data_IF_311667701901
#
_entry.id   IF_311667701901
#
_cell.length_a   1.000
_cell.length_b   1.000
_cell.length_c   1.000
_cell.angle_alpha   90.00
_cell.angle_beta   90.00
_cell.angle_gamma   90.00
#
_symmetry.space_group_name_H-M   'P 1'
#
loop_
_entity.id
_entity.type
_entity.pdbx_description
1 polymer ?
#
# COMPACT_ATOMS: atom_id res chain seq x y z
N UNK A 1 27.27 -7.76 -10.56
CA UNK A 1 27.65 -8.38 -9.36
C UNK A 1 27.96 -7.59 -7.89
N UNK A 2 28.50 -6.31 -8.55
CA UNK A 2 28.61 -5.34 -7.50
C UNK A 2 27.39 -4.99 -6.46
N UNK A 3 26.21 -4.63 -7.41
CA UNK A 3 25.33 -4.43 -7.13
C UNK A 3 24.31 -5.04 -6.16
N UNK A 4 24.42 -6.48 -6.76
CA UNK A 4 23.64 -7.57 -5.50
C UNK A 4 24.83 -7.91 -4.58
N UNK A 5 25.41 -7.13 -4.11
CA UNK A 5 26.28 -7.02 -3.16
C UNK A 5 26.09 -6.07 -2.03
N UNK A 6 25.75 -5.04 -2.79
CA UNK A 6 25.30 -3.74 -2.08
C UNK A 6 23.75 -3.85 -1.60
N UNK A 7 22.95 -4.56 -2.40
CA UNK A 7 21.65 -4.91 -1.64
C UNK A 7 21.77 -5.98 -0.39
N UNK A 8 22.34 -7.29 -0.66
CA UNK A 8 22.84 -7.81 0.34
C UNK A 8 22.99 -7.54 1.42
N UNK A 9 24.27 -6.29 1.63
CA UNK A 9 24.46 -5.28 2.71
C UNK A 9 23.73 -4.63 3.33
N UNK A 10 22.63 -3.85 2.57
CA UNK A 10 21.28 -3.26 2.81
C UNK A 10 20.45 -4.24 3.92
N UNK A 11 20.11 -5.23 3.00
CA UNK A 11 19.08 -6.53 3.74
C UNK A 11 19.93 -7.00 4.72
N UNK A 12 21.02 -7.12 5.25
CA UNK A 12 21.77 -7.50 6.47
C UNK A 12 21.35 -6.49 6.99
N UNK A 13 22.09 -5.23 7.17
CA UNK A 13 21.42 -4.12 7.56
C UNK A 13 19.89 -3.88 8.26
N UNK A 14 18.66 -4.27 7.58
CA UNK A 14 17.75 -4.27 7.49
C UNK A 14 17.35 -5.35 8.75
N UNK A 15 17.52 -6.37 8.96
CA UNK A 15 17.46 -8.07 9.64
C UNK A 15 18.28 -7.46 10.87
N UNK A 16 19.19 -6.74 10.41
CA UNK A 16 19.74 -6.39 11.84
C UNK A 16 18.95 -5.24 12.91
N UNK A 17 18.94 -4.08 12.06
CA UNK A 17 17.64 -3.56 12.45
C UNK A 17 16.05 -4.31 13.21
N UNK A 18 15.42 -4.69 12.53
CA UNK A 18 14.52 -5.77 12.85
C UNK A 18 14.70 -6.29 13.97
N UNK A 19 15.90 -7.16 14.06
CA UNK A 19 16.25 -7.92 15.11
C UNK A 19 16.52 -6.76 16.23
N UNK A 20 16.61 -5.46 16.62
CA UNK A 20 17.08 -4.32 17.21
C UNK A 20 16.38 -4.21 17.82
N UNK A 21 14.91 -3.51 17.00
CA UNK A 21 13.82 -3.21 17.31
C UNK A 21 12.66 -3.80 17.69
N UNK A 22 13.01 -4.92 17.16
CA UNK A 22 11.53 -5.64 17.57
C UNK A 22 10.25 -5.61 17.06
N UNK A 23 9.61 -4.87 15.85
CA UNK A 23 8.96 -4.63 15.29
C UNK A 23 7.46 -5.72 15.76
N UNK A 24 6.41 -4.84 15.74
CA UNK A 24 5.28 -6.21 16.03
C UNK A 24 4.82 -6.81 14.80
N UNK A 25 5.23 -5.88 13.48
CA UNK A 25 4.69 -6.28 12.28
C UNK A 25 5.70 -6.29 11.42
N UNK A 26 6.40 -7.01 10.59
CA UNK A 26 7.20 -6.92 9.53
C UNK A 26 6.06 -7.09 7.77
N UNK A 27 6.51 -6.42 7.11
CA UNK A 27 5.26 -6.08 5.54
C UNK A 27 6.67 -5.85 4.53
N UNK A 28 6.85 -6.84 3.59
CA UNK A 28 7.80 -6.91 3.08
C UNK A 28 7.02 -6.94 1.19
N UNK A 29 7.34 -5.32 0.97
CA UNK A 29 6.98 -5.12 -0.85
C UNK A 29 7.94 -5.12 -2.00
N UNK A 30 8.01 -6.21 -2.35
CA UNK A 30 9.23 -6.62 -3.13
C UNK A 30 8.18 -6.46 -4.79
N UNK A 31 8.65 -6.10 -5.67
CA UNK A 31 8.22 -5.80 -6.73
C UNK A 31 8.75 -7.16 -7.75
N UNK A 32 10.41 -7.75 -7.35
CA UNK A 32 11.31 -8.80 -7.86
C UNK A 32 11.10 -9.62 -7.36
N UNK A 33 11.18 -11.32 -7.92
CA UNK A 33 11.74 -12.45 -7.10
C UNK A 33 12.71 -12.16 -6.26
N UNK A 34 12.71 -12.50 -4.87
CA UNK A 34 13.03 -12.75 -3.32
C UNK A 34 14.33 -13.60 -3.30
N UNK A 35 15.60 -13.04 -3.67
CA UNK A 35 16.41 -14.47 -3.61
C UNK A 35 16.61 -14.96 -2.46
N UNK A 36 16.82 -16.59 -2.62
CA UNK A 36 16.25 -17.62 -1.69
C UNK A 36 17.00 -17.24 -0.41
N UNK A 37 18.63 -16.58 -0.03
CA UNK A 37 18.92 -16.79 0.55
C UNK A 37 18.42 -15.47 1.89
N UNK A 38 17.54 -14.64 1.48
CA UNK A 38 16.97 -13.93 1.68
C UNK A 38 15.61 -14.24 2.49
N UNK A 39 14.67 -15.43 1.44
CA UNK A 39 14.37 -16.07 2.26
C UNK A 39 14.45 -16.87 3.48
N UNK A 40 15.46 -17.23 3.46
CA UNK A 40 16.22 -18.19 5.02
C UNK A 40 16.31 -17.29 5.96
N UNK A 41 16.09 -15.87 5.56
CA UNK A 41 16.50 -14.66 6.75
C UNK A 41 14.97 -14.41 7.26
N UNK A 42 14.38 -14.13 6.52
CA UNK A 42 12.98 -13.66 6.69
C UNK A 42 12.12 -14.79 7.34
N UNK A 43 12.49 -16.48 7.40
CA UNK A 43 11.90 -17.54 7.72
C UNK A 43 12.44 -17.42 8.79
N UNK A 44 13.66 -16.88 9.42
CA UNK A 44 14.04 -16.98 11.02
C UNK A 44 13.13 -15.79 11.54
N UNK A 45 13.14 -14.52 11.11
CA UNK A 45 12.02 -13.23 11.47
C UNK A 45 10.98 -13.70 12.20
N UNK A 46 10.38 -14.57 10.98
CA UNK A 46 8.63 -15.09 10.98
C UNK A 46 8.53 -15.74 12.61
N UNK A 47 9.74 -16.81 12.72
CA UNK A 47 9.42 -17.27 14.43
C UNK A 47 9.47 -16.73 15.33
N UNK A 48 9.88 -15.15 15.34
CA UNK A 48 10.21 -14.39 16.12
C UNK A 48 9.00 -12.76 16.16
N UNK A 49 8.48 -12.49 15.11
CA UNK A 49 7.86 -11.44 14.64
C UNK A 49 6.35 -11.71 13.38
N UNK A 50 5.16 -11.78 13.74
CA UNK A 50 4.70 -11.98 12.27
C UNK A 50 5.56 -11.30 11.09
N UNK A 51 5.06 -11.63 10.06
CA UNK A 51 5.65 -11.36 9.01
C UNK A 51 4.72 -11.19 7.36
N UNK A 52 4.11 -10.33 6.86
CA UNK A 52 3.39 -10.03 5.57
C UNK A 52 4.22 -10.09 4.53
N UNK A 53 3.70 -10.64 3.63
CA UNK A 53 4.62 -11.06 2.31
C UNK A 53 3.55 -9.97 1.05
N UNK A 54 4.29 -9.14 0.28
CA UNK A 54 3.73 -9.07 -0.67
C UNK A 54 4.48 -9.70 -2.22
N UNK A 55 3.84 -10.68 -2.26
CA UNK A 55 4.73 -11.43 -3.73
C UNK A 55 3.35 -10.85 -4.43
N UNK A 56 4.04 -10.71 -5.96
CA UNK A 56 3.49 -10.33 -7.27
C UNK A 56 2.25 -11.61 -7.93
N UNK A 57 1.57 -12.26 -6.47
CA UNK A 57 0.06 -13.12 -7.24
C UNK A 57 -0.61 -13.07 -6.44
N UNK A 58 -0.66 -12.55 -5.48
CA UNK A 58 -1.82 -12.46 -4.25
C UNK A 58 -2.26 -11.05 -3.54
N UNK A 59 -3.36 -10.55 -3.56
CA UNK A 59 -3.42 -9.69 -2.85
C UNK A 59 -4.83 -10.69 -1.79
N UNK A 60 -4.81 -9.89 -0.46
CA UNK A 60 -5.22 -10.10 0.94
C UNK A 60 -5.27 -9.08 2.45
N UNK A 61 -5.78 -9.39 2.66
CA UNK A 61 -6.50 -8.27 4.00
C UNK A 61 -5.89 -9.36 5.78
N UNK A 62 -4.96 -8.92 6.41
CA UNK A 62 -4.98 -9.56 7.89
C UNK A 62 -5.06 -8.44 8.82
N UNK A 63 -5.19 -9.24 9.76
CA UNK A 63 -5.54 -8.54 11.18
C UNK A 63 -4.13 -8.81 12.16
N UNK A 64 -3.88 -7.81 13.15
CA UNK A 64 -3.05 -8.32 13.94
C UNK A 64 -3.07 -7.14 14.95
N UNK A 65 -3.36 -7.57 16.45
CA UNK A 65 -3.09 -6.74 17.42
C UNK A 65 -4.37 -5.30 17.15
N UNK A 66 -5.59 -5.37 16.64
CA UNK A 66 -6.41 -4.57 16.36
C UNK A 66 -5.96 -3.51 14.76
N UNK A 67 -4.40 -3.92 14.72
CA UNK A 67 -4.32 -3.37 12.96
C UNK A 67 -5.12 -3.84 12.11
N UNK A 68 -5.53 -3.44 11.28
CA UNK A 68 -5.90 -4.21 9.87
C UNK A 68 -5.10 -3.56 8.54
N UNK A 69 -4.72 -4.58 8.04
CA UNK A 69 -3.78 -4.31 7.06
C UNK A 69 -4.06 -5.13 5.86
N UNK A 70 -3.64 -4.33 4.17
CA UNK A 70 -3.87 -4.84 3.31
C UNK A 70 -3.22 -4.70 2.30
N UNK A 71 -2.58 -6.55 1.40
CA UNK A 71 -1.76 -5.97 0.64
C UNK A 71 -2.58 -6.44 -0.83
N UNK A 72 -1.77 -5.31 -1.51
CA UNK A 72 -2.17 -5.00 -2.75
C UNK A 72 -1.31 -5.73 -4.19
N UNK A 73 -1.73 -5.92 -5.01
CA UNK A 73 -1.04 -6.55 -6.38
C UNK A 73 -0.99 -5.31 -7.31
N UNK A 74 -0.33 -4.81 -7.97
CA UNK A 74 0.06 -3.78 -8.88
C UNK A 74 -0.44 -4.20 -10.14
N UNK A 75 -0.05 -5.72 -10.42
CA UNK A 75 -0.31 -6.32 -11.74
C UNK A 75 -1.56 -6.01 -12.68
N UNK A 76 -2.69 -5.44 -11.20
CA UNK A 76 -4.28 -5.33 -12.28
C UNK A 76 -4.34 -3.78 -11.82
N UNK A 77 -3.58 -3.06 -11.40
CA UNK A 77 -3.76 -1.85 -10.23
C UNK A 77 -3.48 -0.89 -10.93
N UNK A 78 -2.58 -0.77 -11.95
CA UNK A 78 -1.87 0.25 -12.86
C UNK A 78 -2.68 0.86 -13.91
N UNK A 79 -2.08 2.56 -14.10
CA UNK A 79 -3.24 3.00 -15.18
C UNK A 79 -3.38 2.50 -16.19
N UNK A 80 -2.34 1.63 -16.75
CA UNK A 80 -2.31 1.39 -18.48
C UNK A 80 -3.47 0.10 -18.40
N UNK A 81 -3.45 -0.81 -17.38
CA UNK A 81 -4.50 -1.75 -17.53
C UNK A 81 -5.86 -1.03 -17.30
N UNK A 82 -5.80 0.01 -16.35
CA UNK A 82 -7.58 0.50 -16.53
C UNK A 82 -7.38 1.39 -17.42
N UNK A 83 -6.89 2.01 -18.08
CA UNK A 83 -7.47 2.46 -19.64
C UNK A 83 -7.55 1.87 -20.75
N UNK A 84 -6.41 0.53 -20.87
CA UNK A 84 -7.35 -0.06 -22.04
C UNK A 84 -8.66 -0.88 -22.18
N UNK A 85 -9.20 -0.96 -21.38
CA UNK A 85 -10.56 -1.27 -20.96
C UNK A 85 -11.81 -0.35 -21.39
N UNK A 86 -11.89 1.03 -21.52
CA UNK A 86 -12.66 2.09 -21.62
C UNK A 86 -13.53 1.66 -22.93
N UNK A 87 -12.58 0.58 -23.73
CA UNK A 87 -13.29 0.13 -25.03
C UNK A 87 -13.71 -1.40 -24.99
N UNK A 88 -14.44 -1.56 -23.77
CA UNK A 88 -15.28 -2.75 -23.75
C UNK A 88 -15.10 -4.04 -23.42
N UNK A 89 -13.66 -4.03 -23.01
CA UNK A 89 -13.07 -5.25 -21.88
C UNK A 89 -13.77 -5.34 -20.98
N UNK A 90 -14.43 -6.96 -20.66
CA UNK A 90 -15.33 -7.28 -19.01
C UNK A 90 -13.79 -6.81 -18.03
N UNK A 91 -14.90 -6.23 -17.32
CA UNK A 91 -14.39 -6.25 -15.71
C UNK A 91 -14.14 -7.65 -14.82
N UNK A 92 -13.53 -8.50 -15.71
CA UNK A 92 -13.66 -9.43 -14.11
C UNK A 92 -11.95 -9.32 -13.82
N UNK A 93 -12.00 -8.51 -12.69
CA UNK A 93 -10.65 -8.22 -12.09
C UNK A 93 -11.32 -8.21 -10.82
N UNK A 94 -11.24 -8.96 -10.03
CA UNK A 94 -11.29 -9.55 -8.52
C UNK A 94 -10.73 -8.68 -7.85
N UNK A 95 -9.52 -8.02 -7.77
CA UNK A 95 -8.83 -7.63 -7.08
C UNK A 95 -9.61 -5.83 -6.58
N UNK A 96 -10.72 -5.42 -7.67
CA UNK A 96 -10.92 -4.20 -7.75
C UNK A 96 -12.46 -4.34 -6.85
N UNK A 97 -13.01 -5.76 -7.36
CA UNK A 97 -14.36 -5.48 -6.44
C UNK A 97 -13.89 -6.13 -5.54
N UNK A 98 -13.39 -7.02 -5.08
CA UNK A 98 -12.46 -7.26 -3.67
C UNK A 98 -11.65 -5.64 -2.96
N UNK A 99 -11.41 -4.92 -3.50
CA UNK A 99 -10.93 -3.71 -3.37
C UNK A 99 -12.17 -2.78 -2.55
N UNK A 100 -13.28 -2.69 -3.35
CA UNK A 100 -14.32 -2.14 -3.19
C UNK A 100 -15.58 -2.62 -2.02
N UNK A 101 -15.74 -3.60 -1.83
CA UNK A 101 -16.13 -4.60 -0.76
C UNK A 101 -15.31 -3.90 0.86
N UNK A 102 -13.78 -4.31 0.64
CA UNK A 102 -12.78 -3.42 1.67
C UNK A 102 -13.22 -2.32 1.92
N UNK A 103 -13.33 -1.61 1.15
CA UNK A 103 -13.38 0.13 0.96
C UNK A 103 -14.46 0.35 1.59
N UNK A 104 -15.81 -0.63 1.33
CA UNK A 104 -16.73 -0.17 1.85
C UNK A 104 -17.05 -0.54 3.46
N UNK A 105 -16.55 -1.64 3.31
CA UNK A 105 -16.99 -2.05 4.87
C UNK A 105 -16.12 -0.93 5.81
N UNK A 106 -14.84 -0.98 5.66
CA UNK A 106 -13.82 0.08 6.21
C UNK A 106 -14.73 1.49 6.74
N UNK A 107 -15.61 1.55 6.03
CA UNK A 107 -16.19 3.47 5.43
C UNK A 107 -17.02 3.15 6.51
N UNK A 108 -18.00 1.95 6.81
CA UNK A 108 -19.51 1.82 7.46
C UNK A 108 -18.57 1.52 8.93
N UNK A 109 -17.47 0.99 8.89
CA UNK A 109 -17.42 0.46 10.53
C UNK A 109 -16.46 1.96 10.55
N UNK A 110 -15.95 2.52 10.14
CA UNK A 110 -15.34 3.60 10.47
C UNK A 110 -13.50 3.20 11.01
N UNK A 111 -13.17 2.28 10.86
CA UNK A 111 -12.22 1.23 11.10
C UNK A 111 -10.61 1.90 10.27
N UNK A 112 -9.73 1.99 10.44
CA UNK A 112 -8.70 2.30 9.57
C UNK A 112 -7.64 1.65 9.64
N UNK A 113 -7.20 1.86 8.15
CA UNK A 113 -6.96 0.82 7.40
C UNK A 113 -5.64 1.12 7.03
N UNK A 114 -4.26 0.31 6.27
CA UNK A 114 -2.95 0.34 6.00
C UNK A 114 -2.90 -0.73 4.88
N UNK A 115 -2.92 0.07 3.58
CA UNK A 115 -2.44 -0.44 2.50
C UNK A 115 -0.90 -0.60 2.05
N UNK A 116 -0.46 -2.03 1.73
CA UNK A 116 0.76 -2.49 1.17
C UNK A 116 1.17 -2.41 -0.40
N UNK A 117 1.65 -1.97 -1.15
CA UNK A 117 1.88 -2.39 -2.54
C UNK A 117 3.28 -2.65 -2.93
N UNK A 118 2.97 -3.38 -4.22
CA UNK A 118 4.68 -4.31 -4.88
C UNK A 118 5.03 -3.13 -5.96
N UNK A 119 4.28 -1.95 -6.32
CA UNK A 119 4.76 -0.90 -6.85
C UNK A 119 4.99 0.26 -6.50
N UNK A 120 5.37 1.17 -7.22
CA UNK A 120 5.87 2.87 -7.10
C UNK A 120 4.08 3.30 -6.50
N UNK A 121 3.87 3.34 -5.38
CA UNK A 121 2.44 4.02 -5.10
C UNK A 121 2.07 5.06 -6.53
N UNK A 122 2.80 6.13 -6.92
CA UNK A 122 2.64 6.14 -8.03
C UNK A 122 2.17 6.45 -9.57
N UNK A 123 2.25 4.88 -9.70
CA UNK A 123 1.98 4.66 -11.04
C UNK A 123 0.43 3.47 -10.65
N UNK A 124 0.27 3.81 -9.71
CA UNK A 124 -1.41 2.83 -9.44
C UNK A 124 -2.23 4.28 -10.21
N UNK A 125 -3.62 3.57 -10.53
CA UNK A 125 -4.59 4.50 -11.18
C UNK A 125 -5.19 5.27 -9.88
N UNK A 126 -5.65 6.40 -10.40
CA UNK A 126 -5.97 7.72 -9.50
C UNK A 126 -7.73 7.01 -8.87
N UNK A 127 -8.13 6.28 -9.85
CA UNK A 127 -9.37 5.58 -9.27
C UNK A 127 -9.16 4.27 -8.13
N UNK A 128 -8.35 3.92 -8.50
CA UNK A 128 -7.54 2.74 -6.96
C UNK A 128 -7.12 3.83 -5.69
N UNK A 129 -6.34 5.16 -6.04
CA UNK A 129 -5.63 5.37 -4.83
C UNK A 129 -6.91 6.49 -4.33
N UNK A 130 -8.09 6.60 -4.96
CA UNK A 130 -9.62 7.63 -4.44
C UNK A 130 -9.96 6.77 -3.80
N UNK A 131 -10.40 5.40 -3.99
CA UNK A 131 -11.20 4.33 -4.02
C UNK A 131 -10.33 4.44 -2.26
N UNK A 132 -9.44 3.87 -1.93
CA UNK A 132 -8.47 3.44 -0.94
C UNK A 132 -8.32 5.05 0.09
N UNK A 133 -8.47 5.71 -0.47
CA UNK A 133 -8.80 7.46 0.27
C UNK A 133 -10.34 7.34 1.06
N UNK A 134 -11.31 7.01 0.09
CA UNK A 134 -12.41 7.05 0.67
C UNK A 134 -12.77 5.79 1.48
N UNK A 135 -12.33 5.02 1.58
CA UNK A 135 -12.25 3.59 2.56
C UNK A 135 -11.90 3.98 4.06
N UNK A 136 -11.00 4.93 4.17
CA UNK A 136 -10.62 5.38 5.01
C UNK A 136 -9.37 4.83 5.25
N UNK A 137 -8.17 4.35 4.22
CA UNK A 137 -6.85 4.59 3.96
C UNK A 137 -6.03 4.95 4.91
N UNK A 138 -5.26 5.25 5.82
CA UNK A 138 -4.36 6.13 6.33
C UNK A 138 -3.03 6.01 5.64
N UNK A 139 -2.62 4.80 5.40
CA UNK A 139 -1.16 5.09 4.81
C UNK A 139 -1.40 3.93 3.62
N UNK A 140 -1.10 4.25 2.11
CA UNK A 140 -0.54 3.51 1.35
C UNK A 140 0.88 3.52 1.28
N UNK A 141 1.68 2.58 1.24
CA UNK A 141 3.15 2.26 1.18
C UNK A 141 3.04 1.40 0.18
N UNK A 142 4.64 1.62 -0.49
CA UNK A 142 5.51 0.87 -1.86
C UNK A 142 6.29 1.12 -1.98
N UNK A 143 7.31 1.24 -3.35
CA UNK A 143 8.85 1.15 -3.46
C UNK A 143 8.67 2.36 -4.46
N UNK A 144 9.55 3.37 -3.72
CA UNK A 144 10.24 4.14 -4.43
C UNK A 144 10.99 3.94 -5.73
N UNK A 145 10.47 4.41 -6.99
CA UNK A 145 11.21 4.35 -8.85
C UNK A 145 12.41 5.30 -8.24
N UNK A 146 11.99 6.30 -7.46
CA UNK A 146 13.30 7.57 -7.64
C UNK A 146 14.50 7.07 -6.60
N UNK A 147 15.72 7.51 -6.86
CA UNK A 147 16.64 7.49 -5.61
C UNK A 147 16.21 8.03 -4.29
N UNK A 148 15.19 9.15 -4.46
CA UNK A 148 15.00 9.77 -3.08
C UNK A 148 13.50 8.57 -2.89
N UNK A 149 13.24 8.75 -1.50
CA UNK A 149 12.07 8.62 -1.11
C UNK A 149 10.92 9.96 -1.08
N UNK A 150 9.59 9.43 -1.26
CA UNK A 150 8.58 10.72 -1.29
C UNK A 150 7.60 10.41 -0.14
N UNK A 151 6.61 11.35 0.30
CA UNK A 151 5.67 11.13 1.18
C UNK A 151 5.03 12.45 0.24
N UNK A 152 3.66 11.83 -0.21
CA UNK A 152 2.14 13.24 -0.43
C UNK A 152 1.27 12.61 0.39
N UNK A 153 0.35 13.29 0.30
CA UNK A 153 -1.18 13.39 1.06
C UNK A 153 -2.10 13.64 -0.05
N UNK A 154 -2.77 12.62 -0.02
CA UNK A 154 -3.83 12.43 -0.81
C UNK A 154 -5.23 12.75 -0.36
N UNK A 155 -6.08 13.48 -0.36
CA UNK A 155 -7.19 13.81 -0.23
C UNK A 155 -8.21 13.81 -1.34
N UNK A 156 -9.45 12.48 -0.38
CA UNK A 156 -11.04 12.37 -0.79
C UNK A 156 -12.05 13.62 -0.69
N UNK A 157 -12.35 13.99 -1.15
CA UNK A 157 -13.74 14.80 -0.82
C UNK A 157 -14.83 13.82 -1.34
N UNK A 158 -15.66 13.86 -0.69
CA UNK A 158 -16.91 13.63 -0.89
C UNK A 158 -18.16 13.61 -2.08
N UNK A 159 -18.09 12.24 -2.81
CA UNK A 159 -18.87 12.83 -4.01
C UNK A 159 -17.92 13.00 -5.02
N UNK A 160 -16.36 12.86 -5.05
CA UNK A 160 -16.08 13.15 -6.50
C UNK A 160 -15.85 12.06 -7.20
N UNK A 161 -15.16 12.47 -8.50
CA UNK A 161 -15.71 11.90 -9.55
C UNK A 161 -13.87 11.54 -10.12
N UNK A 162 -13.92 11.01 -10.80
CA UNK A 162 -12.63 10.48 -11.55
C UNK A 162 -12.62 10.44 -12.97
N UNK A 163 -11.84 11.36 -13.55
CA UNK A 163 -11.77 11.18 -14.78
C UNK A 163 -11.00 9.94 -15.30
N UNK A 164 -11.25 8.92 -15.92
CA UNK A 164 -10.46 7.60 -16.41
C UNK A 164 -10.15 7.71 -17.81
N UNK A 165 -8.66 7.86 -17.84
CA UNK A 165 -8.53 7.98 -19.57
C UNK A 165 -7.72 9.54 -20.17
N UNK A 166 -7.72 10.30 -19.50
CA UNK A 166 -6.97 11.70 -19.59
C UNK A 166 -8.18 12.70 -20.64
N UNK A 167 -9.06 12.28 -21.11
CA UNK A 167 -10.20 13.04 -21.58
C UNK A 167 -10.77 13.51 -20.83
N UNK A 168 -10.85 15.12 -20.91
CA UNK A 168 -11.39 16.25 -20.09
C UNK A 168 -12.62 16.86 -20.16
N UNK A 169 -13.26 15.46 -20.65
CA UNK A 169 -14.78 15.22 -20.75
C UNK A 169 -15.81 15.06 -19.61
N UNK A 170 -16.45 15.45 -18.76
CA UNK A 170 -17.26 14.96 -17.82
C UNK A 170 -17.97 13.67 -18.09
N UNK A 171 -18.20 13.13 -19.09
CA UNK A 171 -19.13 12.35 -19.41
C UNK A 171 -18.07 10.77 -19.71
N UNK A 172 -17.13 10.76 -19.54
CA UNK A 172 -15.95 9.83 -19.11
C UNK A 172 -15.87 9.28 -17.01
N UNK A 173 -15.97 10.58 -16.53
CA UNK A 173 -16.00 10.32 -14.78
C UNK A 173 -16.32 9.38 -14.28
N UNK A 174 -15.79 8.69 -13.79
CA UNK A 174 -16.06 6.91 -13.14
C UNK A 174 -16.72 7.69 -11.62
N UNK A 175 -17.38 7.65 -11.00
CA UNK A 175 -17.73 7.77 -10.15
C UNK A 175 -16.95 6.70 -9.01
N UNK A 176 -16.29 7.25 -7.92
CA UNK A 176 -15.67 6.61 -6.96
C UNK A 176 -16.75 5.75 -5.82
N UNK A 177 -17.88 6.16 -5.70
CA UNK A 177 -18.87 5.02 -4.98
C UNK A 177 -18.69 4.01 -5.60
N UNK A 178 -19.49 2.78 -4.67
CA UNK A 178 -19.91 1.80 -5.30
C UNK A 178 -21.19 1.22 -5.75
N UNK A 179 -21.76 1.88 -4.60
CA UNK A 179 -23.50 1.98 -4.68
C UNK A 179 -24.36 3.18 -4.76
N UNK A 180 -25.47 3.07 -5.15
CA UNK A 180 -27.07 3.82 -5.41
C UNK A 180 -27.05 4.56 -3.52
N UNK A 181 -26.07 4.12 -2.39
CA UNK A 181 -26.78 4.87 -1.46
C UNK A 181 -26.65 6.20 -1.35
N UNK A 182 -27.62 7.09 -0.25
CA UNK A 182 -27.77 8.49 -0.02
C UNK A 182 -26.39 8.87 0.08
N UNK A 183 -26.76 10.39 -0.37
CA UNK A 183 -25.30 11.09 -0.36
C UNK A 183 -24.25 11.01 0.51
N UNK A 184 -22.30 10.97 0.00
CA UNK A 184 -21.59 10.38 1.26
C UNK A 184 -21.60 11.62 1.81
N UNK A 185 -21.87 11.83 2.92
CA UNK A 185 -21.67 13.41 3.64
C UNK A 185 -20.54 13.86 3.58
N UNK A 186 -20.17 15.37 4.33
CA UNK A 186 -19.11 16.00 4.20
C UNK A 186 -17.97 15.09 5.09
N UNK A 187 -18.80 14.36 6.33
CA UNK A 187 -18.21 13.59 6.97
C UNK A 187 -17.09 12.41 6.96
N UNK A 188 -17.53 12.16 5.48
CA UNK A 188 -16.75 10.69 4.86
C UNK A 188 -16.08 11.92 3.47
N UNK A 189 -14.81 12.83 3.94
CA UNK A 189 -13.81 13.34 3.45
C UNK A 189 -12.69 12.93 4.47
N UNK A 190 -11.64 12.39 3.72
CA UNK A 190 -10.30 11.61 4.37
C UNK A 190 -9.09 12.17 3.82
N UNK A 191 -8.46 11.77 4.03
CA UNK A 191 -6.72 11.63 3.92
C UNK A 191 -5.78 10.54 4.20
N UNK A 192 -5.48 10.42 3.21
CA UNK A 192 -4.32 9.06 2.98
C UNK A 192 -2.89 9.45 2.76
N UNK A 193 -2.11 9.42 3.91
CA UNK A 193 -0.65 9.73 3.39
C UNK A 193 0.27 7.92 2.67
N UNK A 194 0.59 8.61 1.40
CA UNK A 194 1.21 7.78 0.32
C UNK A 194 3.11 7.85 0.63
N UNK A 195 3.01 6.87 0.32
CA UNK A 195 4.58 6.51 0.84
C UNK A 195 5.35 5.75 -0.10
N UNK A 196 6.42 6.90 -1.00
CA UNK A 196 7.33 5.38 -1.47
C UNK A 196 8.52 5.55 -1.04
N UNK A 197 9.34 4.19 -0.90
CA UNK A 197 10.35 4.84 -0.18
C UNK A 197 11.56 3.59 -1.08
N UNK A 198 12.83 4.07 -1.47
CA UNK A 198 14.12 3.49 -2.03
C UNK A 198 14.75 2.55 -0.94
N UNK A 199 15.21 2.96 0.17
CA UNK A 199 15.36 1.52 0.92
C UNK A 199 14.98 0.41 0.98
N UNK A 200 15.59 -0.57 0.66
CA UNK A 200 15.62 -2.19 0.29
C UNK A 200 14.22 -2.66 0.74
N UNK A 201 13.38 -3.24 -0.50
CA UNK A 201 11.91 -3.70 -0.48
C UNK A 201 11.09 -4.71 1.12
N UNK A 202 11.92 -4.36 1.84
CA UNK A 202 11.55 -4.77 3.13
C UNK A 202 10.95 -3.49 4.22
N UNK A 203 9.94 -3.68 4.67
CA UNK A 203 9.29 -2.88 5.64
C UNK A 203 9.11 -3.32 6.97
N UNK A 204 8.85 -2.35 8.12
CA UNK A 204 8.29 -3.23 9.02
C UNK A 204 7.74 -1.78 9.76
N UNK A 205 6.22 -1.85 10.49
CA UNK A 205 5.77 -1.56 11.22
C UNK A 205 6.08 -1.78 13.29
N UNK A 206 6.40 -0.33 13.68
CA UNK A 206 6.56 -0.45 15.05
C UNK A 206 5.15 0.26 15.45
N UNK A 207 4.24 -0.55 16.25
CA UNK A 207 2.86 -0.41 16.75
C UNK A 207 3.91 0.28 18.43
N UNK A 208 3.42 1.84 18.65
CA UNK A 208 3.38 2.17 19.78
C UNK A 208 2.43 1.91 20.80
N UNK A 209 2.46 0.99 21.55
CA UNK A 209 1.06 0.51 22.52
C UNK A 209 0.42 1.78 23.48
N UNK A 210 1.66 2.48 23.79
CA UNK A 210 1.72 3.58 25.06
C UNK A 210 0.72 5.25 24.52
N UNK A 211 0.69 5.05 23.35
CA UNK A 211 -0.36 6.32 22.80
C UNK A 211 -1.51 6.74 21.35
N UNK A 212 -1.28 5.18 21.24
CA UNK A 212 -2.32 4.96 20.10
C UNK A 212 -1.75 5.72 18.68
N UNK A 213 -0.03 5.70 18.89
CA UNK A 213 0.35 6.51 17.38
C UNK A 213 1.06 5.46 16.80
N UNK A 214 0.86 5.22 15.25
CA UNK A 214 1.47 5.09 14.38
C UNK A 214 2.69 5.20 13.93
N UNK A 215 3.76 4.84 14.51
CA UNK A 215 5.07 5.30 13.44
C UNK A 215 5.49 4.52 12.38
N UNK A 216 5.65 5.20 11.18
CA UNK A 216 6.23 4.38 10.24
C UNK A 216 8.15 4.67 10.42
N UNK A 217 8.87 3.73 11.10
CA UNK A 217 10.00 4.47 10.91
C UNK A 217 10.54 4.47 9.35
N UNK A 218 10.30 5.89 9.25
CA UNK A 218 10.85 6.42 7.62
C UNK A 218 12.56 6.20 8.16
N UNK A 219 12.92 5.66 8.57
CA UNK A 219 14.74 5.45 8.80
C UNK A 219 14.99 6.07 7.79
N UNK A 220 15.35 7.40 7.28
CA UNK A 220 16.88 8.20 6.71
C UNK A 220 17.97 7.31 7.20
N UNK A 221 18.66 6.75 6.13
CA UNK A 221 19.53 6.26 6.87
C UNK A 221 21.21 6.87 7.33
N UNK A 222 20.67 8.49 7.17
CA UNK A 222 21.97 9.37 7.93
C UNK A 222 21.58 10.22 9.05
N UNK A 223 20.39 10.02 10.32
CA UNK A 223 20.18 10.46 11.38
C UNK A 223 20.05 9.02 12.53
N UNK A 224 21.20 8.38 12.09
CA UNK A 224 21.56 6.80 13.59
C UNK A 224 23.17 7.72 13.67
N UNK A 225 22.85 8.89 13.86
CA UNK A 225 24.54 8.49 15.64
C UNK A 225 24.23 8.90 16.71
#
# INVERSE_FOLDING_TARGET
QEEQKKRLKEWKKCIANINRSRPKLVVVTCRSAMPAKFKKFLSRVSDSIPVAYNRNASYYSFWLNGFQGMVLNSATLLDEFVRDKGNGGKQDDGQMAWIQEQMEQCRMSKHHLYAFVDCDPRDLSQLVLKRLARGRVKLLSGYSRDNEGFEMMLEYKANEKVVVGGSNDDNDAVSVKSTDTQEDDETDASQMKVVGCNDSSLRWIVMDEMKDMWKTNLVKVGELE
#
